data_IF_062896757445
#
_entry.id   IF_062896757445
#
_cell.length_a   1.000
_cell.length_b   1.000
_cell.length_c   1.000
_cell.angle_alpha   90.00
_cell.angle_beta   90.00
_cell.angle_gamma   90.00
#
_symmetry.space_group_name_H-M   'P 1'
#
loop_
_entity.id
_entity.type
_entity.pdbx_description
1 polymer ?
#
# COMPACT_ATOMS: atom_id res chain seq x y z
N UNK A 1 -5.07 -20.34 18.21
CA UNK A 1 -6.11 -19.32 18.69
C UNK A 1 -7.50 -19.84 19.06
N UNK A 2 -6.97 -19.37 20.60
CA UNK A 2 -7.51 -20.39 21.97
C UNK A 2 -9.13 -19.45 22.20
N UNK A 3 -9.00 -17.88 21.63
CA UNK A 3 -10.42 -17.31 21.82
C UNK A 3 -10.06 -15.71 21.05
N UNK A 4 -10.85 -14.89 20.94
CA UNK A 4 -11.06 -13.85 20.33
C UNK A 4 -10.00 -12.72 20.82
N UNK A 5 -10.01 -13.03 21.90
CA UNK A 5 -8.45 -12.39 22.38
C UNK A 5 -7.18 -12.35 21.80
N UNK A 6 -7.20 -13.61 21.50
CA UNK A 6 -5.48 -14.44 21.41
C UNK A 6 -5.83 -13.68 19.86
N UNK A 7 -6.79 -13.67 19.01
CA UNK A 7 -6.83 -13.29 17.57
C UNK A 7 -6.36 -11.64 18.04
N UNK A 8 -7.02 -10.89 19.00
CA UNK A 8 -6.39 -9.77 18.85
C UNK A 8 -5.26 -9.27 19.39
N UNK A 9 -4.51 -10.16 20.16
CA UNK A 9 -3.53 -10.11 20.28
C UNK A 9 -2.41 -10.34 19.40
N UNK A 10 -2.80 -11.60 18.92
CA UNK A 10 -1.35 -11.66 17.60
C UNK A 10 -1.55 -10.83 16.45
N UNK A 11 -2.75 -10.55 16.30
CA UNK A 11 -3.19 -9.73 15.07
C UNK A 11 -1.82 -8.43 15.22
N UNK A 12 -2.32 -7.86 16.75
CA UNK A 12 -1.92 -6.13 16.80
C UNK A 12 -0.36 -6.67 17.06
N UNK A 13 0.06 -7.82 17.97
CA UNK A 13 1.52 -7.91 18.03
C UNK A 13 2.20 -8.10 16.58
N UNK A 14 1.82 -8.88 15.38
CA UNK A 14 2.44 -8.83 14.34
C UNK A 14 2.72 -7.63 13.85
N UNK A 15 1.54 -6.77 13.73
CA UNK A 15 2.29 -5.22 13.19
C UNK A 15 2.91 -4.52 14.03
N UNK A 16 2.90 -4.28 14.99
CA UNK A 16 4.16 -3.62 15.56
C UNK A 16 5.18 -4.48 15.89
N UNK A 17 5.68 -5.43 15.86
CA UNK A 17 7.09 -6.29 15.85
C UNK A 17 7.51 -6.52 14.52
N UNK A 18 6.64 -6.49 13.56
CA UNK A 18 7.19 -7.34 12.41
C UNK A 18 6.88 -6.78 11.33
N UNK A 19 5.89 -5.42 11.38
CA UNK A 19 5.53 -4.71 10.22
C UNK A 19 6.00 -3.12 10.20
N UNK A 20 5.56 -2.47 11.82
CA UNK A 20 5.91 -1.18 11.60
C UNK A 20 7.76 -0.94 11.74
N UNK A 21 8.43 -1.79 12.78
CA UNK A 21 9.82 -1.70 12.66
C UNK A 21 10.45 -1.52 11.24
N UNK A 22 10.22 -2.39 10.28
CA UNK A 22 10.62 -2.45 9.07
C UNK A 22 9.95 -1.48 7.91
N UNK A 23 8.85 -1.09 8.43
CA UNK A 23 7.81 0.18 7.63
C UNK A 23 8.39 1.33 7.91
N UNK A 24 8.71 1.79 9.30
CA UNK A 24 8.92 3.25 9.50
C UNK A 24 10.56 3.37 8.90
N UNK A 25 11.55 2.05 8.87
CA UNK A 25 12.60 2.68 8.28
C UNK A 25 12.64 2.48 7.16
N UNK A 26 12.23 1.81 5.93
CA UNK A 26 11.66 2.13 4.37
C UNK A 26 10.92 3.50 4.40
N UNK A 27 10.04 3.77 4.57
CA UNK A 27 9.77 5.36 4.76
C UNK A 27 10.53 6.50 4.95
N UNK A 28 12.03 5.90 5.78
CA UNK A 28 13.07 7.26 6.58
C UNK A 28 13.39 7.00 5.00
N UNK A 29 13.91 6.06 4.56
CA UNK A 29 14.93 5.29 3.65
C UNK A 29 14.28 6.39 2.20
N UNK A 30 13.06 6.18 1.94
CA UNK A 30 12.58 6.77 0.90
C UNK A 30 12.14 7.97 0.71
N UNK A 31 12.24 8.44 2.12
CA UNK A 31 11.71 10.28 2.07
C UNK A 31 13.26 11.15 1.99
N UNK A 32 14.44 10.51 3.00
CA UNK A 32 15.48 10.66 2.45
C UNK A 32 16.13 10.86 0.83
N UNK A 33 15.62 9.75 0.51
CA UNK A 33 16.09 9.83 -1.36
C UNK A 33 15.12 10.64 -2.20
N UNK A 34 13.68 10.88 -1.76
CA UNK A 34 13.22 12.04 -2.16
C UNK A 34 13.58 13.30 -1.74
N UNK A 35 14.26 13.54 -0.71
CA UNK A 35 14.88 14.58 -0.58
C UNK A 35 16.10 15.04 -1.41
N UNK A 36 17.13 14.19 -1.45
CA UNK A 36 17.85 13.75 -2.32
C UNK A 36 18.14 14.35 -3.94
N UNK A 37 16.95 13.82 -4.65
CA UNK A 37 16.33 13.26 -5.72
C UNK A 37 15.50 13.88 -6.71
N UNK A 38 14.28 15.07 -5.88
CA UNK A 38 13.25 16.10 -6.17
C UNK A 38 13.65 16.71 -7.31
N UNK A 39 14.42 17.51 -7.35
CA UNK A 39 14.81 18.42 -9.12
C UNK A 39 15.22 17.77 -10.00
N UNK A 40 15.68 16.48 -10.04
CA UNK A 40 16.07 15.51 -11.01
C UNK A 40 15.13 15.15 -12.11
N UNK A 41 14.06 14.69 -11.02
CA UNK A 41 12.60 13.62 -11.86
C UNK A 41 12.31 14.37 -12.69
N UNK A 42 11.84 15.88 -12.33
CA UNK A 42 11.07 16.81 -13.53
C UNK A 42 11.77 17.22 -14.21
N UNK A 43 12.81 17.38 -14.34
CA UNK A 43 13.90 17.73 -15.74
C UNK A 43 14.03 16.62 -16.45
N UNK A 44 13.88 15.06 -16.08
CA UNK A 44 14.19 13.76 -16.84
C UNK A 44 12.85 13.68 -17.13
N UNK A 45 11.31 13.86 -17.03
CA UNK A 45 9.90 13.70 -18.24
C UNK A 45 10.04 14.81 -18.86
N UNK A 46 10.27 16.04 -18.55
CA UNK A 46 9.92 17.11 -19.59
C UNK A 46 10.86 16.94 -21.03
N UNK A 47 11.88 16.43 -20.92
CA UNK A 47 13.13 16.09 -22.49
C UNK A 47 12.63 14.92 -23.17
N UNK A 48 11.92 14.01 -22.43
CA UNK A 48 12.05 12.57 -23.50
C UNK A 48 10.19 12.41 -23.80
N UNK A 49 9.70 13.29 -24.30
CA UNK A 49 8.22 13.27 -24.72
C UNK A 49 8.12 12.25 -25.34
N UNK A 50 8.77 11.25 -26.10
CA UNK A 50 8.73 9.87 -26.79
C UNK A 50 8.79 8.37 -26.12
N UNK A 51 9.25 8.62 -25.12
CA UNK A 51 9.63 7.41 -24.05
C UNK A 51 8.70 7.79 -22.69
N UNK A 52 7.74 8.22 -22.88
CA UNK A 52 6.98 8.92 -21.51
C UNK A 52 6.29 7.95 -20.58
N UNK A 53 5.94 6.73 -21.62
CA UNK A 53 5.30 5.67 -20.99
C UNK A 53 6.28 4.48 -20.33
N UNK A 54 7.25 4.72 -20.48
CA UNK A 54 8.96 3.69 -20.03
C UNK A 54 9.23 4.44 -18.98
N UNK A 55 9.25 5.97 -19.17
CA UNK A 55 9.75 6.53 -17.70
C UNK A 55 8.30 6.51 -16.67
N UNK A 56 7.44 6.51 -17.06
CA UNK A 56 5.73 6.24 -16.23
C UNK A 56 6.00 5.43 -14.85
N UNK A 57 6.12 3.90 -16.30
CA UNK A 57 6.29 2.87 -15.23
C UNK A 57 7.75 2.67 -13.84
N UNK A 58 8.94 3.31 -14.53
CA UNK A 58 9.76 3.52 -13.50
C UNK A 58 10.00 4.57 -12.50
N UNK A 59 8.67 5.38 -12.58
CA UNK A 59 8.79 6.12 -11.47
C UNK A 59 7.30 5.41 -10.73
N UNK A 60 6.48 4.28 -10.79
CA UNK A 60 5.81 3.72 -10.64
C UNK A 60 6.69 2.43 -9.79
N UNK A 61 7.93 2.05 -10.04
CA UNK A 61 8.62 1.26 -8.71
C UNK A 61 9.19 2.13 -7.81
N UNK A 62 8.68 3.44 -7.53
CA UNK A 62 9.19 4.50 -6.66
C UNK A 62 8.52 3.42 -5.31
N UNK A 63 8.97 3.13 -4.60
CA UNK A 63 8.18 2.11 -3.34
C UNK A 63 6.91 3.59 -2.57
N UNK A 64 5.79 3.17 -2.31
CA UNK A 64 4.74 3.78 -1.78
C UNK A 64 4.41 4.69 -2.65
N UNK A 65 3.46 5.27 -2.65
CA UNK A 65 2.99 6.14 -3.65
C UNK A 65 3.24 7.58 -4.36
N UNK A 66 4.32 7.88 -3.91
CA UNK A 66 4.83 9.10 -4.10
C UNK A 66 4.89 9.40 -5.73
N UNK A 67 5.79 8.42 -6.26
CA UNK A 67 6.20 8.36 -7.48
C UNK A 67 4.98 8.76 -8.83
N UNK A 68 3.78 7.91 -8.30
CA UNK A 68 2.76 7.85 -8.83
C UNK A 68 1.92 9.63 -8.78
N UNK A 69 1.67 9.55 -7.78
CA UNK A 69 0.94 10.36 -7.31
C UNK A 69 1.79 12.25 -8.04
N UNK A 70 3.33 12.74 -7.62
CA UNK A 70 3.47 13.35 -8.99
C UNK A 70 3.29 12.97 -10.07
N UNK A 71 3.38 12.06 -10.75
CA UNK A 71 2.87 11.30 -12.22
C UNK A 71 1.39 12.12 -12.40
N UNK A 72 0.60 11.89 -11.90
CA UNK A 72 -0.92 12.36 -11.58
C UNK A 72 -1.16 13.69 -11.79
N UNK A 73 -0.28 14.62 -10.35
CA UNK A 73 0.10 15.93 -10.90
C UNK A 73 0.33 16.43 -12.35
N UNK A 74 1.23 15.65 -12.98
CA UNK A 74 2.15 16.39 -14.03
C UNK A 74 0.82 15.84 -15.21
N UNK A 75 0.16 14.77 -14.93
CA UNK A 75 -1.45 14.48 -15.92
C UNK A 75 -2.05 15.70 -15.61
N UNK A 76 -1.85 16.31 -14.75
CA UNK A 76 -3.46 17.32 -14.61
C UNK A 76 -3.19 18.40 -14.93
N UNK A 77 -1.53 18.46 -15.46
CA UNK A 77 -0.66 20.09 -16.25
C UNK A 77 -0.67 19.61 -17.31
N UNK A 78 -1.17 18.76 -17.73
CA UNK A 78 -1.35 18.30 -19.21
C UNK A 78 0.22 17.47 -19.90
N UNK A 79 1.07 17.64 -19.13
CA UNK A 79 2.47 17.50 -19.42
C UNK A 79 2.91 15.78 -19.78
N UNK A 80 1.63 14.99 -19.17
CA UNK A 80 2.17 13.68 -19.70
C UNK A 80 0.86 12.96 -20.45
N UNK A 81 0.34 11.97 -21.09
CA UNK A 81 -1.11 11.56 -21.26
C UNK A 81 -1.10 10.11 -20.31
N UNK A 82 -2.90 9.81 -20.86
CA UNK A 82 -2.91 8.76 -19.79
C UNK A 82 -2.10 7.30 -19.64
N UNK A 83 -1.27 6.99 -21.32
CA UNK A 83 -0.93 5.94 -21.31
C UNK A 83 0.24 6.00 -19.88
N UNK A 84 1.02 6.87 -19.76
CA UNK A 84 2.21 6.67 -19.02
C UNK A 84 1.42 6.97 -17.35
N UNK A 85 0.37 7.30 -17.28
CA UNK A 85 -0.13 7.28 -16.19
C UNK A 85 -0.19 5.50 -15.63
N UNK A 86 -1.10 4.95 -16.35
CA UNK A 86 -1.33 4.19 -16.21
C UNK A 86 -0.43 2.74 -16.24
N UNK A 87 1.32 2.93 -16.86
CA UNK A 87 1.99 2.42 -16.76
C UNK A 87 2.53 2.75 -15.18
N UNK A 88 2.65 3.92 -14.58
CA UNK A 88 2.95 3.86 -13.13
C UNK A 88 2.08 2.92 -12.43
N UNK A 89 1.09 3.31 -12.74
CA UNK A 89 -0.45 2.79 -11.92
C UNK A 89 0.17 1.33 -11.76
N UNK A 90 0.05 0.85 -13.02
CA UNK A 90 0.07 -0.97 -13.07
C UNK A 90 1.31 -1.34 -12.46
N UNK A 91 2.61 -0.28 -12.70
CA UNK A 91 4.07 -0.85 -12.23
C UNK A 91 4.12 -1.11 -10.25
N UNK A 92 3.02 0.17 -9.74
CA UNK A 92 3.34 0.36 -8.67
C UNK A 92 2.28 -0.54 -7.63
N UNK A 93 3.33 -1.01 -6.73
CA UNK A 93 2.99 -1.99 -5.80
C UNK A 93 2.47 -1.03 -4.44
N UNK A 94 2.07 0.04 -4.41
CA UNK A 94 2.24 0.69 -3.22
C UNK A 94 2.94 0.38 -1.95
N UNK A 95 2.55 0.73 -0.58
CA UNK A 95 2.70 0.14 0.52
C UNK A 95 3.65 -1.06 0.69
N UNK A 96 2.96 -1.90 -0.23
CA UNK A 96 3.21 -3.62 -0.53
C UNK A 96 4.91 -3.85 -1.03
N UNK A 97 5.05 -2.98 -1.32
CA UNK A 97 6.81 -3.14 -2.05
C UNK A 97 7.60 -2.90 -0.29
N UNK A 98 7.33 -2.24 0.34
CA UNK A 98 7.71 -1.72 1.66
C UNK A 98 8.27 -2.57 2.85
N UNK A 99 6.55 -3.74 2.24
CA UNK A 99 7.08 -4.84 3.62
C UNK A 99 7.59 -5.57 2.57
N UNK A 100 7.65 -6.12 1.39
CA UNK A 100 7.86 -6.99 0.53
C UNK A 100 9.81 -6.94 0.10
N UNK A 101 10.23 -5.88 0.57
CA UNK A 101 11.67 -5.65 0.55
C UNK A 101 12.17 -6.47 1.52
N UNK A 102 11.59 -6.46 2.55
CA UNK A 102 11.95 -6.85 3.48
C UNK A 102 11.86 -8.57 4.45
N UNK A 103 10.88 -9.32 3.80
CA UNK A 103 10.05 -10.46 3.78
C UNK A 103 10.60 -11.59 2.97
N UNK A 104 10.56 -11.14 1.28
CA UNK A 104 11.21 -11.39 0.33
C UNK A 104 11.69 -10.50 -1.18
N UNK A 105 12.75 -9.87 -0.74
CA UNK A 105 13.10 -8.86 -1.82
C UNK A 105 13.28 -9.24 -3.20
N UNK A 106 13.14 -10.54 -3.23
CA UNK A 106 13.61 -11.71 -4.84
C UNK A 106 12.10 -11.56 -5.41
N UNK A 107 11.31 -12.14 -4.45
CA UNK A 107 9.94 -11.74 -5.26
C UNK A 107 9.43 -10.63 -5.19
N UNK A 108 10.19 -9.49 -4.45
CA UNK A 108 9.30 -7.98 -4.83
C UNK A 108 10.13 -7.89 -6.38
N UNK A 109 11.16 -8.01 -6.69
CA UNK A 109 12.13 -7.37 -7.66
C UNK A 109 11.65 -8.29 -8.84
N UNK A 110 10.73 -9.89 -8.81
CA UNK A 110 10.37 -10.36 -9.94
C UNK A 110 9.01 -10.08 -10.03
N UNK A 111 7.90 -9.88 -9.20
CA UNK A 111 6.56 -9.16 -9.19
C UNK A 111 6.80 -7.68 -10.13
N UNK A 112 7.53 -6.87 -9.61
CA UNK A 112 7.89 -5.39 -9.88
C UNK A 112 8.45 -5.69 -11.66
N UNK A 113 9.32 -6.45 -11.99
CA UNK A 113 9.31 -6.41 -13.39
C UNK A 113 8.61 -7.06 -14.50
N UNK A 114 7.97 -7.90 -13.95
CA UNK A 114 6.81 -8.76 -14.36
C UNK A 114 5.72 -7.47 -14.92
N UNK A 115 5.17 -6.77 -13.56
CA UNK A 115 4.25 -5.67 -13.65
C UNK A 115 4.90 -4.64 -14.74
N UNK A 116 6.12 -3.95 -14.31
CA UNK A 116 6.75 -3.00 -15.10
C UNK A 116 6.58 -3.28 -16.79
N UNK A 117 6.87 -4.50 -16.84
CA UNK A 117 6.61 -5.11 -18.68
C UNK A 117 5.44 -5.00 -18.85
N UNK A 118 4.30 -5.15 -18.17
CA UNK A 118 2.77 -5.57 -18.15
C UNK A 118 2.24 -4.02 -18.38
N UNK A 119 3.22 -3.20 -17.77
CA UNK A 119 2.66 -1.72 -17.52
C UNK A 119 3.06 -0.95 -18.92
N UNK A 120 4.30 -1.22 -19.72
CA UNK A 120 4.72 -0.61 -20.69
C UNK A 120 3.60 -1.27 -21.68
N UNK A 121 3.41 -2.25 -22.26
CA UNK A 121 2.55 -3.15 -22.74
C UNK A 121 1.32 -2.17 -23.10
N UNK A 122 0.56 -2.67 -21.50
CA UNK A 122 -0.35 -1.63 -21.24
C UNK A 122 -0.74 -0.08 -21.90
N UNK A 123 0.22 0.50 -21.25
CA UNK A 123 0.34 2.21 -21.66
C UNK A 123 0.69 2.21 -22.69
N UNK A 124 1.47 1.73 -23.42
CA UNK A 124 1.52 2.12 -25.34
C UNK A 124 0.12 1.53 -25.91
N UNK A 125 -0.66 0.20 -25.56
CA UNK A 125 -2.29 0.03 -26.60
C UNK A 125 -2.82 1.26 -25.72
N UNK A 126 -2.45 1.70 -24.77
CA UNK A 126 -4.16 2.94 -24.17
C UNK A 126 -2.97 3.88 -24.87
N UNK A 127 -2.07 4.24 -25.95
CA UNK A 127 -1.66 5.76 -26.09
C UNK A 127 -2.01 5.47 -27.54
N UNK A 128 -1.88 4.24 -27.92
CA UNK A 128 -1.88 3.93 -29.66
C UNK A 128 -3.86 3.96 -29.61
N UNK A 129 -4.73 3.13 -28.72
CA UNK A 129 -5.66 3.21 -28.60
C UNK A 129 -6.40 4.74 -28.65
N UNK A 130 -5.62 5.67 -28.41
CA UNK A 130 -5.95 7.11 -28.34
C UNK A 130 -7.12 7.05 -27.44
N UNK A 131 -7.15 5.74 -26.39
CA UNK A 131 -8.31 6.31 -25.36
C UNK A 131 -8.45 7.51 -24.44
N UNK A 132 -7.69 8.43 -24.44
CA UNK A 132 -7.81 9.28 -24.05
C UNK A 132 -8.39 10.36 -24.29
N UNK A 133 -8.31 10.26 -25.89
CA UNK A 133 -9.21 10.92 -26.67
C UNK A 133 -10.76 10.47 -26.75
N UNK A 134 -10.75 9.24 -27.31
CA UNK A 134 -11.86 8.67 -27.27
C UNK A 134 -12.81 8.78 -25.90
N UNK A 135 -12.40 8.65 -24.47
CA UNK A 135 -13.25 9.03 -24.06
C UNK A 135 -13.15 10.41 -23.08
N UNK A 136 -12.56 11.50 -24.10
CA UNK A 136 -12.17 12.90 -23.74
C UNK A 136 -11.90 13.17 -22.05
N UNK A 137 -10.95 12.48 -21.75
CA UNK A 137 -10.34 12.33 -21.22
C UNK A 137 -8.97 13.23 -20.65
N UNK A 138 -9.14 14.55 -20.26
CA UNK A 138 -8.61 15.66 -20.82
C UNK A 138 -7.65 16.00 -19.10
N UNK A 139 -6.71 16.35 -18.96
CA UNK A 139 -5.97 17.70 -17.88
C UNK A 139 -7.12 18.27 -17.95
N UNK A 140 -8.17 18.64 -17.17
CA UNK A 140 -8.74 19.94 -16.84
C UNK A 140 -8.23 20.64 -16.24
N UNK A 141 -7.76 21.98 -16.95
CA UNK A 141 -7.14 23.04 -16.50
C UNK A 141 -8.50 23.92 -15.76
N UNK A 142 -9.67 23.43 -15.84
CA UNK A 142 -10.55 24.52 -14.84
C UNK A 142 -11.17 23.30 -13.91
N UNK A 143 -10.16 23.80 -12.81
CA UNK A 143 -10.79 23.31 -11.21
C UNK A 143 -9.93 24.64 -10.47
N UNK A 144 -9.79 26.18 -10.88
CA UNK A 144 -9.25 27.01 -9.83
C UNK A 144 -10.91 27.52 -9.55
N UNK A 145 -11.64 27.16 -9.15
CA UNK A 145 -12.98 27.92 -8.39
C UNK A 145 -13.90 27.40 -8.15
N UNK A 146 -14.04 26.64 -7.13
CA UNK A 146 -15.26 26.11 -6.53
C UNK A 146 -14.84 24.95 -5.49
N UNK A 147 -14.57 24.98 -4.12
CA UNK A 147 -15.73 25.89 -2.98
C UNK A 147 -14.51 26.37 -1.80
N UNK A 148 -14.40 27.53 -1.83
CA UNK A 148 -14.20 28.26 -0.82
C UNK A 148 -15.71 28.82 -0.42
N UNK A 149 -15.53 28.51 0.73
CA UNK A 149 -17.54 29.01 1.38
C UNK A 149 -18.06 27.56 1.60
N UNK A 150 -18.37 27.13 2.70
CA UNK A 150 -18.57 28.15 3.74
C UNK A 150 -18.54 26.89 5.09
N UNK A 151 -17.74 26.83 5.72
CA UNK A 151 -17.27 26.15 7.43
C UNK A 151 -16.24 26.79 8.16
N UNK A 152 -16.41 28.29 8.27
CA UNK A 152 -14.97 29.05 8.54
C UNK A 152 -15.53 29.94 10.32
N UNK A 153 -15.94 28.68 11.13
CA UNK A 153 -15.64 28.79 12.37
C UNK A 153 -15.41 27.80 13.50
N UNK A 154 -15.98 26.42 13.26
CA UNK A 154 -15.67 25.29 13.96
C UNK A 154 -14.20 25.07 13.52
N UNK A 155 -13.64 24.77 12.10
CA UNK A 155 -12.87 24.42 11.65
C UNK A 155 -11.24 24.83 12.41
N UNK A 156 -11.74 26.14 12.41
CA UNK A 156 -9.83 27.07 12.91
C UNK A 156 -9.53 26.55 14.25
N UNK A 157 -10.13 25.81 14.83
CA UNK A 157 -9.62 25.57 16.67
C UNK A 157 -9.13 24.01 16.19
N UNK A 158 -10.13 23.17 15.81
CA UNK A 158 -10.34 21.91 15.48
C UNK A 158 -8.35 22.01 14.42
N UNK A 159 -8.25 22.85 13.59
CA UNK A 159 -7.48 22.77 12.32
C UNK A 159 -6.02 23.01 13.02
N UNK A 160 -6.23 23.61 14.43
CA UNK A 160 -4.77 23.99 15.62
C UNK A 160 -4.41 23.42 16.31
N UNK A 161 -5.66 22.67 16.62
CA UNK A 161 -4.84 21.78 18.11
C UNK A 161 -4.65 20.42 16.52
N UNK A 162 -5.45 19.92 15.77
CA UNK A 162 -4.79 18.96 15.06
C UNK A 162 -3.50 18.76 14.31
N UNK A 163 -3.38 20.44 14.23
CA UNK A 163 -2.03 20.54 13.60
C UNK A 163 -1.03 20.92 14.37
N UNK A 164 -0.89 21.32 15.75
CA UNK A 164 -0.03 21.05 16.41
C UNK A 164 0.14 19.69 16.92
N UNK A 165 -0.86 18.88 17.07
CA UNK A 165 -0.48 17.18 17.49
C UNK A 165 0.09 16.70 16.19
N UNK A 166 -0.31 16.98 14.77
CA UNK A 166 0.33 16.17 13.79
C UNK A 166 1.69 16.67 13.81
N UNK A 167 2.06 18.01 13.97
CA UNK A 167 3.44 18.49 14.17
C UNK A 167 4.36 18.21 14.79
N UNK A 168 3.85 18.08 16.36
CA UNK A 168 5.01 17.91 17.61
C UNK A 168 4.66 16.38 17.93
N UNK A 169 3.46 16.02 18.25
CA UNK A 169 3.11 14.89 19.32
C UNK A 169 3.38 13.35 18.84
N UNK A 170 2.62 13.94 17.06
CA UNK A 170 2.46 12.26 16.51
C UNK A 170 4.03 11.95 15.98
N UNK A 171 4.91 12.83 15.35
CA UNK A 171 6.52 12.19 15.32
C UNK A 171 7.14 11.99 16.22
N UNK A 172 6.87 12.88 17.32
CA UNK A 172 7.73 12.20 18.42
C UNK A 172 7.18 10.62 18.93
N UNK A 173 6.02 10.78 18.86
CA UNK A 173 5.06 9.56 19.57
C UNK A 173 5.82 8.09 18.25
N UNK A 174 6.22 8.48 17.48
CA UNK A 174 6.29 7.30 16.52
C UNK A 174 7.74 6.91 16.58
N UNK A 175 8.60 8.02 16.39
CA UNK A 175 10.11 7.85 16.65
C UNK A 175 10.23 7.20 18.44
N UNK A 176 9.44 7.42 19.51
CA UNK A 176 9.84 6.72 20.71
C UNK A 176 9.51 5.28 20.25
N UNK A 177 8.09 5.19 19.82
CA UNK A 177 7.77 3.58 19.88
C UNK A 177 8.84 3.02 18.39
N UNK A 178 9.35 3.37 17.43
CA UNK A 178 10.23 2.67 16.78
C UNK A 178 11.26 2.50 17.46
N UNK A 179 11.91 3.77 18.10
CA UNK A 179 13.20 3.49 18.83
C UNK A 179 12.89 1.98 20.10
N UNK A 180 11.48 2.11 20.65
CA UNK A 180 11.21 0.66 21.64
C UNK A 180 10.55 -0.21 20.83
N UNK A 181 10.67 -0.37 19.76
CA UNK A 181 10.34 -1.37 18.95
C UNK A 181 11.27 -2.49 18.32
N UNK A 182 11.99 -1.22 17.38
CA UNK A 182 13.00 -1.96 16.14
C UNK A 182 14.23 -2.56 16.87
N UNK A 183 14.81 -3.00 18.23
CA UNK A 183 15.83 -3.11 18.70
C UNK A 183 15.17 -4.65 18.60
N UNK A 184 14.13 -4.63 19.02
CA UNK A 184 13.16 -6.22 19.11
C UNK A 184 13.36 -6.61 17.63
N UNK A 185 12.69 -6.05 16.77
CA UNK A 185 12.36 -6.16 14.95
C UNK A 185 14.21 -7.54 14.79
N UNK A 186 15.03 -6.35 14.98
CA UNK A 186 16.08 -7.04 14.28
C UNK A 186 16.42 -7.86 15.22
N UNK A 187 16.32 -8.13 16.20
CA UNK A 187 16.59 -9.69 17.46
C UNK A 187 16.54 -10.38 16.62
N UNK A 188 14.95 -10.28 16.87
CA UNK A 188 13.88 -11.19 16.64
C UNK A 188 14.00 -12.13 14.74
N UNK A 189 14.67 -11.39 14.13
CA UNK A 189 15.26 -11.27 12.62
C UNK A 189 15.99 -12.11 12.04
N UNK A 190 17.63 -11.70 13.08
CA UNK A 190 18.36 -12.07 13.00
C UNK A 190 19.34 -12.84 13.62
N UNK A 191 18.84 -12.87 14.83
CA UNK A 191 19.24 -13.92 16.14
C UNK A 191 18.50 -15.26 16.11
N UNK A 192 19.19 -16.21 15.54
CA UNK A 192 18.43 -17.33 16.00
C UNK A 192 17.53 -17.78 17.30
N UNK A 193 16.63 -17.90 17.66
CA UNK A 193 16.08 -17.91 18.99
C UNK A 193 15.56 -16.85 19.61
N UNK A 194 15.82 -15.67 18.63
CA UNK A 194 15.55 -14.26 19.26
C UNK A 194 14.33 -13.73 19.67
N UNK A 195 13.10 -14.75 19.63
CA UNK A 195 11.37 -14.32 19.34
C UNK A 195 11.79 -14.96 21.56
N UNK A 196 12.36 -15.99 21.32
CA UNK A 196 12.25 -16.82 22.95
C UNK A 196 13.25 -16.32 23.55
N UNK A 197 14.26 -16.11 23.06
CA UNK A 197 15.44 -15.03 23.88
C UNK A 197 15.11 -14.05 25.05
N UNK A 198 13.97 -13.01 24.01
CA UNK A 198 13.39 -12.38 25.10
C UNK A 198 11.93 -11.95 24.55
N UNK A 199 11.18 -13.22 25.36
CA UNK A 199 9.95 -13.43 25.60
C UNK A 199 9.11 -12.20 26.43
N UNK A 200 9.94 -11.45 27.53
CA UNK A 200 9.24 -10.42 27.97
C UNK A 200 9.44 -9.24 27.28
N UNK A 201 10.17 -9.20 26.57
CA UNK A 201 9.94 -8.13 25.61
C UNK A 201 9.52 -8.28 24.48
N UNK A 202 9.17 -9.20 23.90
CA UNK A 202 7.71 -9.56 22.82
C UNK A 202 6.72 -9.58 23.50
N UNK A 203 6.49 -9.70 25.33
CA UNK A 203 5.06 -9.59 25.61
C UNK A 203 4.84 -8.03 25.97
N UNK A 204 5.82 -7.18 26.13
CA UNK A 204 5.78 -6.25 26.35
C UNK A 204 5.41 -5.02 25.15
N UNK A 205 5.71 -5.61 23.97
CA UNK A 205 5.19 -5.32 22.54
C UNK A 205 4.10 -5.49 22.37
N UNK A 206 3.83 -6.84 22.82
CA UNK A 206 2.20 -7.09 22.15
C UNK A 206 1.01 -6.12 23.57
N UNK A 207 1.73 -6.35 24.38
CA UNK A 207 0.91 -5.43 25.37
C UNK A 207 0.57 -4.08 25.03
N UNK A 208 2.27 -3.28 24.45
CA UNK A 208 2.27 -1.76 23.80
C UNK A 208 1.08 -2.02 22.59
N UNK A 209 1.17 -2.87 21.24
CA UNK A 209 0.15 -2.68 20.28
C UNK A 209 -1.25 -2.57 20.71
N UNK A 210 -1.99 -3.29 21.49
CA UNK A 210 -3.17 -3.57 22.14
C UNK A 210 -3.62 -2.40 22.84
N UNK A 211 -2.86 -1.23 23.31
CA UNK A 211 -3.03 0.26 23.43
C UNK A 211 -2.84 1.13 22.42
N UNK A 212 -1.80 0.86 21.62
CA UNK A 212 -1.31 1.79 20.88
C UNK A 212 -2.15 2.37 19.51
N UNK A 213 -2.33 0.53 19.02
CA UNK A 213 -3.10 0.40 17.39
C UNK A 213 -4.25 0.71 17.74
N UNK A 214 -5.39 0.81 18.93
CA UNK A 214 -6.91 1.12 18.99
C UNK A 214 -6.54 3.07 19.24
N UNK A 215 -5.70 3.46 19.95
CA UNK A 215 -5.13 4.82 19.75
C UNK A 215 -5.04 5.06 18.84
N UNK A 216 -4.08 4.75 17.32
CA UNK A 216 -4.09 5.21 16.54
C UNK A 216 -4.98 5.48 15.60
N UNK A 217 -6.33 4.23 15.64
CA UNK A 217 -7.17 3.82 15.00
C UNK A 217 -8.24 5.27 15.43
N UNK A 218 -8.22 5.43 16.94
CA UNK A 218 -9.47 6.62 17.09
C UNK A 218 -9.08 7.61 16.61
N UNK A 219 -7.68 8.00 16.90
CA UNK A 219 -7.06 9.10 16.22
C UNK A 219 -7.70 9.58 14.78
N UNK A 220 -6.94 8.63 13.90
CA UNK A 220 -7.16 8.56 12.93
C UNK A 220 -8.72 8.84 12.15
N UNK A 221 -9.62 8.55 13.36
CA UNK A 221 -11.22 8.89 12.64
C UNK A 221 -11.33 9.90 13.27
N UNK A 222 -10.95 10.23 14.58
CA UNK A 222 -11.35 11.25 14.70
C UNK A 222 -10.98 12.70 14.26
N UNK A 223 -9.46 12.67 14.01
CA UNK A 223 -8.86 13.45 12.48
C UNK A 223 -9.72 13.78 11.34
N UNK A 224 -10.37 12.15 10.75
CA UNK A 224 -10.96 12.29 9.54
C UNK A 224 -12.39 13.10 9.83
N UNK A 225 -13.00 12.94 11.10
CA UNK A 225 -14.22 13.81 11.23
C UNK A 225 -14.06 15.03 11.62
N UNK A 226 -13.19 15.62 11.95
CA UNK A 226 -13.00 16.84 12.24
C UNK A 226 -12.74 17.58 11.56
N UNK A 227 -11.33 17.06 10.31
CA UNK A 227 -10.91 17.60 9.25
C UNK A 227 -11.17 17.00 8.21
N UNK A 228 -12.71 17.01 8.33
CA UNK A 228 -13.46 16.25 6.52
C UNK A 228 -13.12 17.34 5.58
N UNK A 229 -12.85 18.62 5.58
CA UNK A 229 -12.76 19.24 4.59
C UNK A 229 -11.56 19.96 3.74
N UNK A 230 -10.13 19.15 4.60
CA UNK A 230 -9.04 19.68 3.56
C UNK A 230 -7.95 18.76 3.10
N UNK A 231 -8.65 17.56 2.98
CA UNK A 231 -7.87 16.49 2.97
C UNK A 231 -7.95 16.08 1.28
N UNK A 232 -8.40 17.29 0.47
CA UNK A 232 -7.98 17.34 -1.02
C UNK A 232 -7.09 18.37 -1.60
N UNK A 233 -6.99 19.37 -0.61
CA UNK A 233 -5.76 20.70 -0.94
C UNK A 233 -4.95 20.44 -0.49
N UNK A 234 -3.86 19.62 0.63
CA UNK A 234 -2.55 19.56 1.09
C UNK A 234 -1.73 18.90 -0.05
N UNK A 235 -2.66 17.81 -0.94
CA UNK A 235 -1.31 17.41 -1.81
C UNK A 235 -1.28 18.08 -3.15
N UNK A 236 -1.99 19.34 -2.98
CA UNK A 236 -2.55 19.65 -4.66
C UNK A 236 -2.00 21.30 -4.47
N UNK A 237 -1.55 22.05 -3.28
CA UNK A 237 -1.44 23.49 -3.62
C UNK A 237 0.05 23.64 -2.40
N UNK A 238 1.06 22.63 -2.46
CA UNK A 238 2.64 22.48 -2.26
C UNK A 238 2.76 23.53 -3.52
N UNK A 239 2.78 24.85 -3.54
CA UNK A 239 3.46 25.78 -3.96
C UNK A 239 4.69 25.47 -4.34
N UNK A 240 5.61 25.27 -5.54
CA UNK A 240 6.62 24.55 -6.03
C UNK A 240 8.13 25.74 -5.38
N UNK A 241 7.20 27.29 -5.32
CA UNK A 241 8.07 28.04 -4.84
C UNK A 241 8.55 28.59 -3.43
N UNK A 242 8.09 27.70 -2.06
CA UNK A 242 8.39 27.35 -1.13
C UNK A 242 9.92 26.31 -0.19
N UNK A 243 10.22 26.06 -0.92
CA UNK A 243 10.45 24.43 -0.90
C UNK A 243 12.64 24.26 -0.30
N UNK A 244 12.87 25.41 0.37
CA UNK A 244 14.07 26.05 0.56
C UNK A 244 14.38 25.69 1.79
N UNK A 245 13.21 26.20 3.38
CA UNK A 245 13.69 25.99 4.49
C UNK A 245 12.72 25.45 5.87
N UNK A 246 12.00 24.64 4.58
CA UNK A 246 10.77 23.84 5.43
C UNK A 246 10.85 22.30 5.55
N UNK A 247 11.73 21.99 4.42
CA UNK A 247 11.73 20.81 4.10
C UNK A 247 12.09 19.30 4.84
N UNK A 248 12.67 19.35 5.81
CA UNK A 248 12.99 18.10 6.82
C UNK A 248 11.70 17.80 7.81
N UNK A 249 11.24 19.07 8.37
CA UNK A 249 9.94 19.18 9.52
C UNK A 249 8.59 18.74 8.11
N UNK A 250 8.35 19.43 7.23
CA UNK A 250 7.67 18.39 5.75
C UNK A 250 7.52 17.30 6.15
N UNK A 251 8.24 16.47 5.87
CA UNK A 251 8.86 15.00 5.39
C UNK A 251 8.26 14.58 6.60
N UNK A 252 8.77 14.70 8.01
CA UNK A 252 8.40 13.92 9.16
C UNK A 252 7.13 13.90 9.49
N UNK A 253 6.22 15.10 9.02
CA UNK A 253 5.09 15.47 9.14
C UNK A 253 4.25 14.02 8.23
N UNK A 254 4.67 14.19 6.56
CA UNK A 254 4.10 13.41 5.87
C UNK A 254 4.78 11.98 6.11
N UNK A 255 5.69 11.08 7.21
CA UNK A 255 6.22 10.04 7.62
C UNK A 255 4.73 9.20 8.51
N UNK A 256 4.60 10.65 9.19
CA UNK A 256 3.71 10.31 10.69
C UNK A 256 2.31 10.23 10.26
N UNK A 257 2.27 11.04 9.47
CA UNK A 257 0.45 10.54 8.37
C UNK A 257 0.53 9.43 7.84
N UNK A 258 1.75 8.99 7.01
CA UNK A 258 1.43 7.84 5.96
C UNK A 258 1.25 6.33 7.56
N UNK A 259 1.96 6.41 8.28
CA UNK A 259 2.43 5.17 9.26
C UNK A 259 0.81 5.08 10.09
N UNK A 260 -0.12 6.23 10.56
CA UNK A 260 -1.61 6.26 10.84
C UNK A 260 -2.20 5.62 9.99
N UNK A 261 -2.17 6.23 8.82
CA UNK A 261 -2.76 5.61 7.81
C UNK A 261 -2.30 4.19 7.19
N UNK A 262 -1.17 3.70 7.80
CA UNK A 262 -1.05 2.23 6.94
C UNK A 262 -1.48 1.72 8.57
N UNK A 263 -1.11 1.70 9.29
CA UNK A 263 -0.91 1.22 10.81
C UNK A 263 -2.80 1.09 10.90
N UNK A 264 -3.12 1.67 10.67
CA UNK A 264 -4.95 1.76 10.90
C UNK A 264 -5.69 0.52 9.84
N UNK A 265 -5.42 0.60 8.46
CA UNK A 265 -5.98 -0.02 7.63
C UNK A 265 -5.32 -1.18 7.60
N UNK A 266 -4.31 -1.87 7.81
CA UNK A 266 -3.10 -2.59 7.67
C UNK A 266 -4.14 -3.36 9.31
N UNK A 267 -4.15 -2.72 10.32
CA UNK A 267 -4.52 -3.46 11.33
C UNK A 267 -6.60 -3.88 10.94
N UNK A 268 -7.36 -2.98 10.79
CA UNK A 268 -8.28 -2.97 10.45
C UNK A 268 -8.35 -4.49 9.33
N UNK A 269 -7.88 -4.21 8.18
CA UNK A 269 -7.92 -5.92 7.78
C UNK A 269 -7.34 -7.23 7.94
N UNK A 270 -5.96 -7.03 8.52
CA UNK A 270 -5.87 -8.30 9.37
C UNK A 270 -6.58 -8.68 10.01
N UNK A 271 -6.93 -7.79 10.95
CA UNK A 271 -8.23 -7.74 12.23
C UNK A 271 -9.53 -8.90 11.25
N UNK A 272 -10.24 -8.63 10.75
CA UNK A 272 -10.96 -8.60 9.62
C UNK A 272 -10.81 -10.60 9.35
N UNK A 273 -9.55 -10.22 8.57
CA UNK A 273 -9.12 -11.96 7.89
C UNK A 273 -8.85 -12.58 9.08
N UNK A 274 -8.14 -12.23 10.05
CA UNK A 274 -7.94 -13.10 11.06
C UNK A 274 -9.26 -13.45 11.54
N UNK A 275 -10.26 -12.55 12.05
CA UNK A 275 -11.76 -13.20 13.03
C UNK A 275 -12.55 -14.23 11.44
N UNK A 276 -12.46 -14.19 10.49
CA UNK A 276 -12.89 -14.50 9.24
C UNK A 276 -12.03 -15.99 9.61
N UNK A 277 -10.81 -16.21 9.84
CA UNK A 277 -9.60 -18.01 9.93
C UNK A 277 -10.58 -17.95 11.12
N UNK A 278 -9.97 -17.29 12.00
CA UNK A 278 -11.32 -18.08 13.45
C UNK A 278 -12.70 -18.38 13.05
N UNK A 279 -13.54 -17.73 13.13
CA UNK A 279 -14.82 -18.14 12.35
C UNK A 279 -14.95 -19.47 11.61
N UNK A 280 -14.38 -19.39 10.45
CA UNK A 280 -14.12 -20.79 9.77
C UNK A 280 -13.60 -22.01 10.77
N UNK A 281 -12.42 -21.79 10.99
CA UNK A 281 -12.31 -22.65 12.46
C UNK A 281 -13.16 -23.09 13.38
N UNK A 282 -13.32 -22.35 14.02
CA UNK A 282 -13.99 -22.72 15.30
C UNK A 282 -15.73 -23.34 14.71
N UNK A 283 -16.03 -22.41 13.83
CA UNK A 283 -17.31 -23.45 12.75
C UNK A 283 -17.59 -24.34 12.21
N UNK A 284 -16.50 -24.76 11.73
CA UNK A 284 -15.94 -25.91 11.28
C UNK A 284 -15.34 -27.62 11.96
N UNK A 285 -15.68 -27.30 13.06
CA UNK A 285 -15.27 -28.44 14.46
C UNK A 285 -13.68 -28.33 13.57
N UNK A 286 -12.88 -28.10 13.14
CA UNK A 286 -11.45 -28.23 12.60
C UNK A 286 -10.70 -28.01 13.49
N UNK A 287 -10.88 -28.26 14.51
CA UNK A 287 -9.51 -27.51 15.91
C UNK A 287 -8.91 -28.74 15.60
N UNK A 288 -8.86 -29.78 14.96
CA UNK A 288 -7.74 -31.37 15.20
C UNK A 288 -6.77 -31.10 14.05
N UNK A 289 -6.43 -30.05 12.57
CA UNK A 289 -5.84 -29.59 11.85
C UNK A 289 -5.63 -28.97 10.81
N UNK A 290 -4.89 -27.63 11.73
CA UNK A 290 -4.74 -26.77 10.45
C UNK A 290 -3.40 -27.20 9.46
N UNK A 291 -2.78 -28.39 9.55
CA UNK A 291 -2.17 -28.97 8.94
C UNK A 291 -3.14 -29.53 7.53
N UNK A 292 -4.50 -30.06 8.00
CA UNK A 292 -5.46 -30.37 7.03
C UNK A 292 -5.59 -29.23 6.24
N UNK A 293 -5.98 -28.28 6.66
CA UNK A 293 -6.34 -27.53 5.62
C UNK A 293 -5.08 -26.81 4.47
N UNK A 294 -3.56 -26.51 5.26
CA UNK A 294 -2.33 -26.94 4.55
C UNK A 294 -2.34 -27.71 3.70
N UNK A 295 -2.54 -29.15 3.76
CA UNK A 295 -2.42 -30.22 3.08
C UNK A 295 -3.52 -30.03 1.91
N UNK A 296 -4.65 -29.50 2.46
CA UNK A 296 -5.55 -29.49 1.09
C UNK A 296 -5.26 -28.47 -0.17
N UNK A 297 -5.00 -27.35 0.92
CA UNK A 297 -4.39 -26.49 0.20
C UNK A 297 -3.19 -26.55 -0.99
N UNK A 298 -2.55 -27.72 -0.41
CA UNK A 298 -1.07 -28.01 -0.93
C UNK A 298 -1.91 -29.14 -2.34
N UNK A 299 -2.40 -29.63 -2.54
CA UNK A 299 -3.32 -30.49 -3.01
C UNK A 299 -3.60 -30.18 -4.15
N UNK A 300 -4.75 -28.54 -3.94
CA UNK A 300 -4.91 -28.01 -5.19
C UNK A 300 -4.28 -27.15 -5.36
N UNK A 301 -3.25 -26.46 -5.28
CA UNK A 301 -2.60 -25.53 -5.59
C UNK A 301 -1.86 -25.47 -7.06
N UNK A 302 -1.80 -27.09 -7.14
CA UNK A 302 -1.49 -26.92 -8.70
C UNK A 302 -2.40 -27.39 -9.79
N UNK A 303 -3.52 -27.23 -9.10
CA UNK A 303 -4.85 -27.45 -10.19
C UNK A 303 -5.09 -25.81 -11.19
N UNK A 304 -4.89 -25.81 -11.99
CA UNK A 304 -5.49 -24.69 -13.12
C UNK A 304 -6.44 -23.59 -12.18
N UNK A 305 -7.79 -24.79 -12.12
CA UNK A 305 -9.16 -24.21 -11.70
C UNK A 305 -8.58 -23.35 -10.10
N UNK A 306 -7.65 -23.69 -9.14
CA UNK A 306 -7.62 -23.20 -8.57
C UNK A 306 -6.93 -21.68 -8.23
N UNK A 307 -5.55 -21.87 -9.30
CA UNK A 307 -4.88 -20.68 -9.67
C UNK A 307 -5.68 -19.40 -10.37
N UNK A 308 -6.85 -20.07 -11.50
CA UNK A 308 -7.23 -19.04 -11.77
C UNK A 308 -8.21 -18.09 -10.81
N UNK A 309 -8.79 -18.66 -10.21
CA UNK A 309 -9.95 -18.81 -9.15
C UNK A 309 -8.98 -17.71 -8.19
N UNK A 310 -7.38 -18.25 -7.78
CA UNK A 310 -6.33 -17.25 -7.35
C UNK A 310 -6.37 -15.32 -7.89
N UNK A 311 -6.09 -15.45 -9.15
CA UNK A 311 -5.98 -14.71 -10.30
C UNK A 311 -6.90 -13.70 -10.15
N UNK A 312 -8.44 -14.10 -10.50
CA UNK A 312 -9.49 -13.47 -10.12
C UNK A 312 -9.66 -12.78 -9.10
N UNK A 313 -9.52 -13.47 -7.92
CA UNK A 313 -9.57 -12.80 -6.56
C UNK A 313 -8.27 -11.72 -6.43
N UNK A 314 -6.94 -11.71 -6.13
CA UNK A 314 -6.36 -11.05 -6.66
C UNK A 314 -6.63 -9.48 -7.28
N UNK A 315 -6.80 -9.92 -8.92
CA UNK A 315 -7.80 -8.96 -9.59
C UNK A 315 -8.72 -8.02 -8.56
N UNK A 316 -9.60 -8.49 -7.83
CA UNK A 316 -10.85 -8.06 -7.02
C UNK A 316 -10.31 -7.31 -5.79
N UNK A 317 -9.39 -8.36 -5.45
CA UNK A 317 -8.77 -7.39 -3.79
C UNK A 317 -7.87 -6.10 -4.32
N UNK A 318 -7.26 -5.95 -6.11
CA UNK A 318 -6.53 -4.89 -6.02
C UNK A 318 -7.31 -3.74 -6.17
N UNK A 319 -8.00 -4.19 -7.25
CA UNK A 319 -9.74 -2.84 -6.90
C UNK A 319 -9.81 -1.94 -5.74
N UNK A 320 -10.03 -2.81 -4.90
CA UNK A 320 -10.11 -1.83 -3.36
C UNK A 320 -9.45 -0.93 -3.13
N UNK A 321 -9.72 0.18 -2.93
CA UNK A 321 -8.87 1.42 -2.72
C UNK A 321 -7.79 1.35 -1.33
N UNK A 322 -7.32 1.60 -1.07
CA UNK A 322 -6.06 1.77 0.45
C UNK A 322 -5.21 0.56 -0.16
N UNK A 323 -4.09 0.67 1.04
CA UNK A 323 -3.08 -0.22 0.98
C UNK A 323 -3.45 -1.64 1.61
N UNK A 324 -4.59 -1.82 2.74
CA UNK A 324 -4.12 -2.55 3.51
C UNK A 324 -5.15 -3.74 3.35
N UNK A 325 -6.00 -3.96 2.41
CA UNK A 325 -6.64 -5.22 1.44
C UNK A 325 -5.61 -6.08 0.81
N UNK A 326 -4.58 -5.18 0.07
CA UNK A 326 -3.39 -5.89 -0.36
C UNK A 326 -2.14 -6.45 0.39
N UNK A 327 -1.94 -5.42 1.30
CA UNK A 327 -1.09 -6.22 2.47
C UNK A 327 -1.17 -7.20 2.84
N UNK A 328 -2.54 -7.42 3.59
CA UNK A 328 -3.14 -8.37 3.85
C UNK A 328 -3.21 -9.46 2.76
N UNK A 329 -3.67 -9.29 1.26
CA UNK A 329 -3.48 -10.18 0.96
C UNK A 329 -2.46 -10.96 0.15
N UNK A 330 -1.13 -9.94 0.26
CA UNK A 330 0.28 -10.17 0.00
C UNK A 330 0.53 -11.50 0.73
N UNK A 331 0.67 -10.86 1.79
CA UNK A 331 0.85 -11.69 3.12
C UNK A 331 -0.02 -13.06 3.09
N UNK A 332 -1.00 -13.23 3.00
CA UNK A 332 -1.53 -14.42 3.00
C UNK A 332 -1.09 -15.47 1.93
N UNK A 333 -0.91 -14.65 0.51
CA UNK A 333 -0.54 -15.46 -0.15
C UNK A 333 0.90 -16.25 0.21
N UNK A 334 1.85 -15.16 0.40
CA UNK A 334 3.40 -16.21 0.97
C UNK A 334 2.97 -16.59 2.35
N UNK A 335 2.21 -17.02 3.17
CA UNK A 335 2.22 -17.47 4.59
C UNK A 335 2.59 -16.77 5.72
N UNK A 336 2.48 -15.94 5.41
CA UNK A 336 3.20 -14.85 6.86
C UNK A 336 2.18 -14.30 7.74
N UNK A 337 0.96 -14.54 7.80
CA UNK A 337 0.01 -14.07 8.87
C UNK A 337 -0.74 -15.33 9.56
N UNK A 338 -0.61 -15.53 10.41
CA UNK A 338 -1.05 -16.70 11.28
C UNK A 338 -0.20 -17.61 12.91
N UNK A 339 0.58 -16.91 12.83
CA UNK A 339 1.75 -17.10 13.39
C UNK A 339 2.54 -19.04 13.12
N UNK A 340 2.74 -19.79 13.80
CA UNK A 340 2.83 -21.11 13.65
C UNK A 340 1.77 -21.83 12.80
N UNK A 341 0.79 -21.57 13.00
CA UNK A 341 -0.15 -21.76 12.05
C UNK A 341 -0.69 -21.03 10.69
N UNK A 342 0.29 -20.67 10.03
CA UNK A 342 0.08 -19.96 9.15
C UNK A 342 -0.40 -20.45 8.02
N UNK A 343 -1.13 -20.29 6.98
CA UNK A 343 -1.47 -21.13 5.56
C UNK A 343 -1.36 -19.82 4.77
N UNK A 344 -0.19 -20.76 3.53
CA UNK A 344 0.24 -20.12 2.29
C UNK A 344 -0.91 -20.66 1.46
N UNK A 345 -1.72 -19.87 0.72
CA UNK A 345 -2.31 -19.85 -0.04
C UNK A 345 -1.90 -20.41 -1.35
N UNK A 346 -0.24 -19.76 -1.51
CA UNK A 346 0.46 -19.53 -2.73
C UNK A 346 -0.12 -19.06 -4.42
N UNK A 347 0.50 -18.93 -5.18
CA UNK A 347 0.95 -18.28 -6.58
C UNK A 347 1.35 -16.81 -6.80
N UNK A 348 2.27 -16.68 -7.10
CA UNK A 348 2.92 -15.86 -7.84
C UNK A 348 2.01 -15.01 -8.88
N UNK A 349 1.43 -16.19 -9.57
CA UNK A 349 0.43 -15.23 -10.64
C UNK A 349 -0.77 -14.37 -9.93
N UNK A 350 -1.28 -14.72 -8.76
CA UNK A 350 -2.14 -14.03 -8.05
C UNK A 350 -1.72 -12.89 -7.15
N UNK A 351 -0.94 -13.05 -7.01
CA UNK A 351 0.14 -11.78 -6.42
C UNK A 351 0.70 -10.75 -7.57
N UNK A 352 1.03 -11.32 -9.15
CA UNK A 352 1.02 -9.91 -10.37
C UNK A 352 0.26 -9.69 -10.40
N UNK A 353 -1.21 -10.91 -10.36
CA UNK A 353 -2.88 -9.72 -10.78
C UNK A 353 -3.29 -8.96 -9.57
N UNK A 354 -2.70 -8.93 -8.03
CA UNK A 354 -3.18 -8.49 -7.49
C UNK A 354 -2.44 -6.80 -7.70
N UNK A 355 -1.01 -6.83 -8.03
CA UNK A 355 0.36 -5.82 -7.84
C UNK A 355 -0.58 -5.12 -9.55
N UNK A 356 -0.68 -5.59 -10.47
CA UNK A 356 -1.63 -5.20 -11.39
C UNK A 356 -2.99 -4.04 -11.63
N UNK A 357 -3.31 -5.11 -10.70
CA UNK A 357 -4.96 -4.28 -9.99
C UNK A 357 -5.45 -2.97 -9.16
N UNK A 358 -3.72 -3.12 -8.27
CA UNK A 358 -3.76 -2.19 -7.63
C UNK A 358 -3.47 -0.32 -8.33
N UNK A 359 -3.62 0.43 -7.20
CA UNK A 359 -2.97 1.76 -7.58
C UNK A 359 -2.70 2.42 -6.31
N UNK A 360 -3.13 1.81 -5.25
CA UNK A 360 -2.56 2.13 -3.86
C UNK A 360 -3.53 3.43 -3.57
N UNK A 361 -2.94 4.35 -2.84
CA UNK A 361 -3.29 5.86 -2.26
C UNK A 361 -4.01 6.58 -3.38
N UNK A 362 -2.47 6.46 -4.36
CA UNK A 362 -2.58 7.78 -5.66
C UNK A 362 -3.71 7.25 -6.40
N UNK A 363 -4.43 5.94 -6.00
CA UNK A 363 -6.48 5.77 -7.14
C UNK A 363 -6.69 7.23 -6.83
N UNK A 364 -6.99 7.03 -5.03
CA UNK A 364 -7.63 8.20 -4.58
C UNK A 364 -7.32 9.36 -5.15
N UNK A 365 -6.46 9.72 -5.43
CA UNK A 365 -5.84 11.21 -5.58
C UNK A 365 -6.18 11.28 -6.95
N UNK A 366 -6.41 10.16 -7.84
CA UNK A 366 -6.92 10.51 -8.92
C UNK A 366 -8.41 10.70 -9.21
N UNK A 367 -8.82 9.93 -8.26
CA UNK A 367 -10.42 9.70 -8.00
C UNK A 367 -11.18 11.15 -8.10
N UNK A 368 -10.36 11.78 -6.86
CA UNK A 368 -11.22 13.30 -6.43
C UNK A 368 -11.18 14.35 -7.56
N UNK A 369 -10.34 14.31 -8.59
CA UNK A 369 -9.72 14.76 -9.69
C UNK A 369 -10.55 14.69 -10.84
N UNK A 370 -10.54 13.33 -11.46
CA UNK A 370 -11.50 12.66 -12.60
C UNK A 370 -12.27 11.11 -12.28
N UNK A 371 -13.22 10.79 -11.62
CA UNK A 371 -14.15 10.34 -11.14
C UNK A 371 -13.92 9.22 -12.36
N UNK A 372 -14.50 9.79 -13.87
CA UNK A 372 -14.48 8.78 -15.08
C UNK A 372 -13.67 8.30 -15.86
N UNK A 373 -12.49 8.94 -15.38
CA UNK A 373 -10.76 8.35 -15.91
C UNK A 373 -10.60 7.27 -14.61
N UNK A 374 -10.69 7.79 -13.68
CA UNK A 374 -10.75 6.80 -12.53
C UNK A 374 -11.38 5.14 -12.60
N UNK A 375 -12.27 6.00 -13.10
CA UNK A 375 -13.57 4.12 -13.53
C UNK A 375 -12.53 3.61 -14.86
N UNK A 376 -12.15 4.39 -16.10
CA UNK A 376 -11.83 3.80 -16.81
C UNK A 376 -10.36 2.80 -16.87
N UNK A 377 -9.38 3.71 -15.91
CA UNK A 377 -8.51 3.43 -15.48
C UNK A 377 -8.76 2.01 -14.61
N UNK A 378 -9.43 1.83 -13.51
CA UNK A 378 -9.70 0.84 -12.85
C UNK A 378 -10.15 -0.55 -13.74
N UNK A 379 -10.76 -0.06 -15.00
CA UNK A 379 -11.09 -1.54 -15.67
C UNK A 379 -10.28 -1.73 -16.70
N UNK A 380 -9.03 -1.07 -17.01
CA UNK A 380 -7.61 -1.51 -17.64
C UNK A 380 -7.39 -2.06 -17.04
N UNK A 381 -6.71 -1.55 -15.54
CA UNK A 381 -6.22 -2.70 -14.54
C UNK A 381 -7.00 -3.83 -14.32
N UNK A 382 -8.25 -3.84 -13.88
CA UNK A 382 -8.66 -5.00 -14.29
C UNK A 382 -8.44 -5.90 -15.18
N UNK A 383 -9.03 -5.40 -16.48
CA UNK A 383 -8.53 -6.65 -17.65
C UNK A 383 -7.31 -7.03 -17.59
N UNK A 384 -6.26 -6.07 -17.63
CA UNK A 384 -4.83 -6.18 -17.82
C UNK A 384 -4.00 -7.00 -17.21
N UNK A 385 -5.12 -6.85 -15.13
CA UNK A 385 -4.64 -8.08 -14.36
C UNK A 385 -5.17 -9.46 -14.36
N UNK A 386 -6.65 -9.67 -14.61
CA UNK A 386 -6.35 -11.06 -15.19
C UNK A 386 -5.81 -11.44 -16.67
N UNK A 387 -5.68 -10.42 -17.70
CA UNK A 387 -5.22 -11.30 -18.77
C UNK A 387 -3.23 -11.98 -18.29
N UNK A 388 -2.84 -10.51 -17.56
CA UNK A 388 -0.98 -11.00 -17.38
C UNK A 388 -1.68 -11.99 -16.46
N UNK A 389 -2.00 -12.45 -15.06
CA UNK A 389 -2.04 -13.17 -13.99
C UNK A 389 -2.51 -14.23 -15.10
N UNK A 390 -3.56 -14.57 -16.10
CA UNK A 390 -3.47 -15.91 -16.71
C UNK A 390 -2.26 -16.26 -17.58
N UNK A 391 -1.54 -15.32 -17.85
CA UNK A 391 -0.46 -15.81 -18.84
C UNK A 391 0.90 -16.40 -18.12
N UNK A 392 0.81 -16.24 -17.25
CA UNK A 392 1.68 -16.10 -15.82
C UNK A 392 1.68 -17.25 -14.42
N UNK A 393 0.40 -17.99 -14.75
CA UNK A 393 -0.35 -19.32 -14.39
C UNK A 393 0.70 -20.53 -14.55
N UNK A 394 1.20 -20.69 -15.02
CA UNK A 394 2.62 -21.93 -15.53
C UNK A 394 3.79 -21.65 -14.74
N UNK A 395 4.14 -19.99 -13.89
CA UNK A 395 5.53 -19.82 -13.45
C UNK A 395 5.01 -20.25 -11.74
N UNK A 396 3.98 -20.72 -11.37
CA UNK A 396 3.39 -20.64 -9.86
C UNK A 396 3.62 -22.47 -9.84
N UNK A 397 4.08 -23.09 -10.82
CA UNK A 397 4.17 -24.69 -11.06
C UNK A 397 5.58 -24.87 -10.39
N UNK A 398 6.51 -23.66 -10.88
CA UNK A 398 7.74 -23.67 -10.89
C UNK A 398 8.60 -22.94 -9.77
N UNK A 399 7.18 -21.94 -9.06
CA UNK A 399 8.27 -21.03 -7.89
C UNK A 399 7.50 -21.63 -6.51
N UNK A 400 7.26 -22.93 -6.53
CA UNK A 400 6.34 -23.57 -5.34
C UNK A 400 6.14 -22.92 -4.01
N UNK A 401 5.19 -21.73 -4.67
CA UNK A 401 4.91 -20.18 -3.84
C UNK A 401 3.78 -20.81 -3.87
#
# INVERSE_FOLDING_TARGET
>A
MDSLASVLFDTSGEILYFIFGWLFLAIIVFQLLNYFFEDKWEVMIKEKQKSDVLIGGIFGFIPGCGGTIFLINLFKEGKIGLGTLIAAFITTMGEVSLILIVIDPLLLIYISIISYISAIIVGYIVKYLKIQQKYNLYATTETKKRKLHTHEKESKKALEVFGFIDHWIIPIFFTILFLFVFPFTIIASFIPNGKENFSNYLLAIEWTSVIVLPLIIIYYFVRIYFIRSSHDEDHSEENIHDKGKTGIKHQINHISYNLILILTWVFITLFIVNLVIYAIIYYSNIYENINDIQDNIDAVKNDWWYLILLVVIGALVGLIPTCGPQIAFTLLMIGEIGGDNAVAFGGISALISNSISQDGHAGIVYFSFDKKGYGIIKLIELGSAIIFGLIFIPLDKFTNL
#
